data_IF_414302949828
#
_entry.id   IF_414302949828
#
_cell.length_a   1.000
_cell.length_b   1.000
_cell.length_c   1.000
_cell.angle_alpha   90.00
_cell.angle_beta   90.00
_cell.angle_gamma   90.00
#
_symmetry.space_group_name_H-M   'P 1'
#
loop_
_entity.id
_entity.type
_entity.pdbx_description
1 polymer ?
#
# COMPACT_ATOMS: atom_id res chain seq x y z
N UNK A 1 -6.57 14.75 12.29
CA UNK A 1 -5.54 13.80 11.73
C UNK A 1 -4.98 12.37 11.56
N UNK A 2 -5.58 12.06 12.88
CA UNK A 2 -5.86 10.35 12.85
C UNK A 2 -6.36 9.85 11.80
N UNK A 3 -8.16 10.16 11.19
CA UNK A 3 -8.58 9.88 9.89
C UNK A 3 -8.12 9.96 8.51
N UNK A 4 -6.97 11.36 8.67
CA UNK A 4 -6.18 11.37 7.30
C UNK A 4 -5.59 10.19 7.52
N UNK A 5 -4.30 10.26 8.44
CA UNK A 5 -3.44 9.18 8.21
C UNK A 5 -3.99 7.77 8.14
N UNK A 6 -5.11 7.48 9.00
CA UNK A 6 -5.75 6.13 8.60
C UNK A 6 -6.48 6.09 7.00
N UNK A 7 -6.70 7.31 6.42
CA UNK A 7 -7.34 7.06 5.03
C UNK A 7 -5.79 6.70 4.07
N UNK A 8 -4.71 7.91 4.72
CA UNK A 8 -3.26 7.38 3.80
C UNK A 8 -3.14 5.93 4.26
N UNK A 9 -3.15 5.49 5.10
CA UNK A 9 -2.85 3.96 5.23
C UNK A 9 -3.79 3.06 4.71
N UNK A 10 -5.03 3.16 4.28
CA UNK A 10 -5.56 2.21 3.63
C UNK A 10 -5.04 2.54 2.08
N UNK A 11 -5.10 3.95 1.33
CA UNK A 11 -4.81 3.82 0.43
C UNK A 11 -3.38 3.30 0.01
N UNK A 12 -2.44 3.46 0.50
CA UNK A 12 -0.88 2.59 0.68
C UNK A 12 -1.41 1.18 0.72
N UNK A 13 -1.94 0.69 1.41
CA UNK A 13 -2.11 -1.04 1.97
C UNK A 13 -2.95 -1.05 0.67
N UNK A 14 -4.11 -0.27 0.08
CA UNK A 14 -4.70 -0.81 -1.41
C UNK A 14 -3.56 -0.63 -2.78
N UNK A 15 -2.60 0.19 -2.35
CA UNK A 15 -1.83 0.20 -3.59
C UNK A 15 -0.70 -0.99 -3.66
N UNK A 16 -0.39 -1.43 -2.59
CA UNK A 16 0.42 -2.65 -2.40
C UNK A 16 -0.41 -3.74 -3.00
N UNK A 17 -1.36 -3.78 -1.93
CA UNK A 17 -2.58 -5.21 -2.68
C UNK A 17 -2.37 -5.15 -4.70
N UNK A 18 -2.94 -3.98 -4.88
CA UNK A 18 -3.47 -3.75 -6.37
C UNK A 18 -2.04 -3.52 -7.07
N UNK A 19 -1.29 -3.83 -6.61
CA UNK A 19 0.61 -4.06 -7.58
C UNK A 19 1.05 -5.40 -7.52
N UNK A 20 0.99 -6.11 -6.67
CA UNK A 20 0.61 -7.44 -6.15
C UNK A 20 -0.34 -8.15 -7.29
N UNK A 21 -1.38 -7.79 -7.05
CA UNK A 21 -2.36 -8.60 -7.85
C UNK A 21 -1.46 -7.98 -9.44
N UNK A 22 -1.20 -7.05 -9.80
CA UNK A 22 -1.15 -6.89 -11.18
C UNK A 22 -0.20 -7.54 -11.76
N UNK A 23 1.24 -8.41 -10.95
CA UNK A 23 2.20 -9.02 -11.19
C UNK A 23 1.45 -10.34 -11.45
N UNK A 24 0.20 -10.97 -11.23
CA UNK A 24 -0.36 -12.41 -11.42
C UNK A 24 -1.67 -12.11 -12.56
N UNK A 25 -1.71 -10.95 -12.70
CA UNK A 25 -2.96 -10.29 -13.59
C UNK A 25 -3.12 -8.79 -13.62
N UNK A 26 -3.16 -8.92 -15.22
CA UNK A 26 -2.97 -7.29 -15.72
C UNK A 26 -4.04 -6.53 -15.29
N UNK A 27 -3.88 -5.52 -14.64
CA UNK A 27 -5.01 -4.56 -14.19
C UNK A 27 -5.58 -3.42 -15.03
N UNK A 28 -6.39 -3.40 -16.02
CA UNK A 28 -6.75 -2.28 -16.74
C UNK A 28 -7.52 -1.34 -16.46
N UNK A 29 -7.75 -1.05 -15.19
CA UNK A 29 -8.58 -0.16 -14.04
C UNK A 29 -7.77 0.59 -12.71
N UNK A 30 -8.19 1.69 -12.90
CA UNK A 30 -7.11 2.48 -11.77
C UNK A 30 -6.45 2.16 -11.82
N UNK A 31 -5.36 1.61 -12.53
CA UNK A 31 -3.65 1.47 -12.48
C UNK A 31 -2.90 2.86 -12.30
N UNK A 32 -3.04 4.12 -12.65
CA UNK A 32 -2.44 4.93 -12.49
C UNK A 32 -2.45 5.33 -11.00
N UNK A 33 -3.43 5.38 -10.06
CA UNK A 33 -3.42 5.12 -8.42
C UNK A 33 -3.20 4.25 -7.64
N UNK A 34 -3.84 2.73 -8.08
CA UNK A 34 -3.42 1.50 -7.02
C UNK A 34 -2.31 1.31 -8.29
N UNK A 35 -1.69 1.09 -9.47
CA UNK A 35 -0.41 0.61 -9.56
C UNK A 35 0.11 1.99 -9.71
N UNK A 36 0.36 2.80 -9.12
CA UNK A 36 1.67 3.87 -8.57
C UNK A 36 2.88 3.33 -8.49
N UNK A 37 2.85 2.55 -7.48
CA UNK A 37 3.60 1.87 -6.81
C UNK A 37 4.83 1.31 -8.21
N UNK A 38 4.23 0.45 -8.78
CA UNK A 38 4.49 -0.39 -10.26
C UNK A 38 5.32 0.25 -11.60
N UNK A 39 4.17 1.57 -11.59
CA UNK A 39 4.22 2.65 -12.83
C UNK A 39 5.51 3.46 -12.58
N UNK A 40 6.02 4.45 -11.17
CA UNK A 40 6.61 5.50 -10.61
C UNK A 40 8.04 4.79 -9.94
N UNK A 41 7.61 4.18 -8.90
CA UNK A 41 8.63 3.28 -8.23
C UNK A 41 9.76 2.44 -8.68
N UNK A 42 9.32 1.22 -8.77
CA UNK A 42 9.47 0.16 -9.48
C UNK A 42 10.87 0.22 -10.60
N UNK A 43 10.67 1.19 -11.52
CA UNK A 43 11.12 1.02 -12.86
C UNK A 43 12.79 1.72 -12.52
N UNK A 44 12.52 2.33 -11.44
CA UNK A 44 13.68 3.56 -11.07
C UNK A 44 14.57 2.58 -9.94
N UNK A 45 14.49 1.61 -9.71
CA UNK A 45 15.19 1.00 -8.26
C UNK A 45 15.42 -0.46 -9.22
N UNK A 46 16.47 -0.69 -9.96
CA UNK A 46 16.66 -1.76 -9.72
C UNK A 46 16.55 -3.12 -9.21
N UNK A 47 16.66 -3.33 -7.60
CA UNK A 47 16.62 -4.06 -7.08
C UNK A 47 14.98 -4.22 -6.61
N UNK A 48 14.01 -3.60 -6.97
CA UNK A 48 12.59 -3.53 -6.58
C UNK A 48 12.13 -4.53 -8.35
N UNK A 49 13.20 -3.97 -9.41
CA UNK A 49 12.51 -4.80 -10.91
C UNK A 49 12.57 -6.46 -10.49
N UNK A 50 13.69 -7.01 -9.67
CA UNK A 50 13.64 -7.87 -9.71
C UNK A 50 12.59 -8.95 -8.50
N UNK A 51 12.43 -7.94 -7.63
CA UNK A 51 11.40 -8.43 -6.52
C UNK A 51 10.37 -7.80 -6.25
N UNK A 52 9.24 -7.15 -7.65
CA UNK A 52 8.27 -6.63 -7.74
C UNK A 52 7.40 -6.50 -6.71
N UNK A 53 7.13 -8.58 -6.67
CA UNK A 53 5.75 -8.39 -5.85
C UNK A 53 5.84 -8.71 -4.49
N UNK A 54 7.03 -9.14 -3.99
CA UNK A 54 7.34 -8.65 -2.87
C UNK A 54 7.64 -7.30 -2.09
N UNK A 55 8.00 -6.57 -3.15
CA UNK A 55 7.90 -5.04 -2.66
C UNK A 55 6.77 -4.54 -2.67
N UNK A 56 5.69 -5.29 -3.19
CA UNK A 56 4.21 -4.71 -3.44
C UNK A 56 3.75 -5.21 -1.91
N UNK A 57 4.00 -6.21 -1.33
CA UNK A 57 3.43 -6.96 -0.42
C UNK A 57 4.01 -6.05 0.59
N UNK A 58 5.08 -6.01 0.94
CA UNK A 58 5.65 -4.73 2.06
C UNK A 58 5.23 -3.68 2.04
N UNK A 59 4.54 -2.76 0.62
CA UNK A 59 4.00 -1.99 0.68
C UNK A 59 2.93 -1.93 1.27
N UNK A 60 2.11 -3.36 1.20
CA UNK A 60 0.93 -3.66 1.11
C UNK A 60 0.61 -3.49 2.90
N UNK A 61 1.87 -4.42 3.55
CA UNK A 61 1.82 -4.28 5.16
C UNK A 61 2.49 -3.05 5.73
N UNK A 62 2.89 -2.25 4.96
CA UNK A 62 3.40 -1.18 5.55
C UNK A 62 1.83 -0.46 6.26
N UNK A 63 1.00 -0.49 4.75
CA UNK A 63 0.11 0.34 4.84
C UNK A 63 -1.08 -0.27 6.04
N UNK A 64 -0.92 -1.28 5.96
CA UNK A 64 -1.93 -1.79 6.65
C UNK A 64 -1.41 -1.87 8.31
N UNK A 65 -0.48 -1.97 8.75
CA UNK A 65 0.56 -1.55 9.77
C UNK A 65 0.32 0.17 10.03
N UNK A 66 0.13 0.81 9.53
CA UNK A 66 0.35 2.31 9.98
C UNK A 66 -2.06 2.27 10.00
N UNK A 67 -2.85 1.87 9.68
CA UNK A 67 -4.33 1.52 9.88
C UNK A 67 -4.34 1.10 11.02
N UNK A 68 -3.41 -0.02 11.70
CA UNK A 68 -3.35 -1.02 12.94
C UNK A 68 -3.11 -0.25 13.81
N UNK A 69 -1.43 0.43 13.65
CA UNK A 69 -1.34 1.73 14.40
C UNK A 69 -1.82 3.25 15.17
N UNK A 70 -2.32 3.29 14.03
CA UNK A 70 -3.27 4.30 14.48
C UNK A 70 -4.76 4.20 15.29
N UNK A 71 -5.36 2.83 15.14
CA UNK A 71 -6.31 2.57 15.55
C UNK A 71 -5.87 2.22 17.25
N UNK A 72 -4.47 1.44 17.50
CA UNK A 72 -4.03 1.24 18.82
C UNK A 72 -3.67 1.94 19.32
N UNK A 73 -2.94 3.44 18.49
CA UNK A 73 -3.15 5.01 19.29
C UNK A 73 -4.51 5.81 18.94
N UNK A 74 -5.30 5.15 19.47
CA UNK A 74 -6.74 5.56 19.64
C UNK A 74 -6.80 5.68 20.93
N UNK A 75 -6.99 6.75 21.53
CA UNK A 75 -7.37 6.76 23.57
C UNK A 75 -8.73 5.80 23.67
N UNK A 76 -8.30 4.84 24.30
CA UNK A 76 -9.46 4.13 24.95
C UNK A 76 -10.78 5.03 25.22
N UNK A 77 -11.92 5.26 24.43
CA UNK A 77 -12.84 5.61 25.04
C UNK A 77 -13.27 5.01 25.81
N UNK A 78 -12.89 5.07 27.02
CA UNK A 78 -13.52 4.84 28.18
C UNK A 78 -14.92 5.13 28.42
N UNK A 79 -15.78 3.23 28.24
CA UNK A 79 -17.28 3.08 28.62
C UNK A 79 -17.57 3.33 29.92
#
# INVERSE_FOLDING_TARGET
>A
MRKILQGLGLLVFLIGVSGAIDHLWYQPFFGIVLNSFNRFVVPNVALLQEYALFANLAVAVLGGALILAMEALAPERRR
#
